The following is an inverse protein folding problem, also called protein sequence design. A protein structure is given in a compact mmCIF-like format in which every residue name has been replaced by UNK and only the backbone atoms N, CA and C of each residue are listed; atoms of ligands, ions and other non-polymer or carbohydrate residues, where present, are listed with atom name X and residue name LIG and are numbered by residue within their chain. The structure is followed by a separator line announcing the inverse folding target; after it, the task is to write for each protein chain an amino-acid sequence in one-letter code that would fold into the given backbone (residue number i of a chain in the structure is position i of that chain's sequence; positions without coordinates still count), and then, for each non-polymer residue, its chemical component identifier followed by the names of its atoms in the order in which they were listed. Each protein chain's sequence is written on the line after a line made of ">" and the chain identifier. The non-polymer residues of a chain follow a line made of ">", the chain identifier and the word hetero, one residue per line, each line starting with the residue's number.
data_IF_107525699226
#
_entry.id   IF_107525699226
#
_cell.length_a   1.000
_cell.length_b   1.000
_cell.length_c   1.000
_cell.angle_alpha   90.00
_cell.angle_beta   90.00
_cell.angle_gamma   90.00
#
_symmetry.space_group_name_H-M   'P 1'
#
loop_
_entity.id
_entity.type
_entity.pdbx_description
1 polymer ?
#
# COMPACT_ATOMS: atom_id res chain seq x y z
N UNK A 1 1.74 -4.45 -27.43
CA UNK A 1 1.13 -4.78 -26.10
C UNK A 1 2.52 -5.29 -25.13
N UNK A 2 2.34 -5.06 -24.24
CA UNK A 2 3.26 -5.70 -22.97
C UNK A 2 1.95 -5.94 -22.03
N UNK A 3 2.64 -7.14 -21.33
CA UNK A 3 1.81 -7.18 -19.61
C UNK A 3 2.33 -5.53 -19.04
N UNK A 4 1.56 -5.07 -18.77
CA UNK A 4 1.81 -4.43 -17.14
C UNK A 4 1.17 -4.22 -16.17
N UNK A 5 1.71 -3.81 -14.75
CA UNK A 5 0.50 -3.86 -13.82
C UNK A 5 -0.80 -2.71 -13.87
N UNK A 6 -1.60 -3.56 -13.56
CA UNK A 6 -2.80 -2.56 -13.70
C UNK A 6 -3.47 -1.83 -12.34
N UNK A 7 -3.19 -2.74 -11.01
CA UNK A 7 -2.83 -2.43 -10.12
C UNK A 7 -1.72 -3.54 -8.81
N UNK A 8 -2.05 -3.19 -8.43
CA UNK A 8 -0.93 -3.96 -6.93
C UNK A 8 -1.34 -3.11 -5.63
N UNK A 9 -0.96 -4.48 -4.86
CA UNK A 9 -1.43 -4.36 -3.07
C UNK A 9 -0.77 -5.71 -2.63
N UNK A 10 0.35 -5.15 -2.41
CA UNK A 10 1.47 -6.50 -1.07
C UNK A 10 0.31 -6.93 -0.29
N UNK A 11 0.14 -7.83 -0.27
CA UNK A 11 -0.08 -8.86 0.68
C UNK A 11 0.78 -8.75 1.65
N UNK A 12 -0.26 -8.71 3.62
CA UNK A 12 0.72 -8.31 4.91
C UNK A 12 0.98 -9.13 5.88
N UNK A 13 1.87 -9.81 6.30
CA UNK A 13 2.40 -11.37 6.83
C UNK A 13 1.17 -11.28 8.63
N UNK A 14 0.87 -12.36 8.31
CA UNK A 14 -0.57 -12.46 9.29
C UNK A 14 -0.14 -14.19 9.74
N UNK A 15 0.63 -14.71 9.46
CA UNK A 15 1.56 -15.95 9.99
C UNK A 15 1.04 -16.37 11.68
N UNK A 16 1.12 -15.47 12.02
CA UNK A 16 1.11 -15.17 13.60
C UNK A 16 0.15 -15.48 14.00
N UNK A 17 -1.17 -14.83 13.22
CA UNK A 17 -2.48 -14.10 13.80
C UNK A 17 -3.67 -15.29 12.39
N UNK A 18 -3.21 -16.17 11.86
CA UNK A 18 -3.84 -16.89 10.48
C UNK A 18 -5.02 -16.94 10.73
N UNK A 19 -5.64 -16.40 9.32
CA UNK A 19 -7.57 -16.59 9.55
C UNK A 19 -7.39 -18.17 9.35
N UNK A 20 -8.19 -19.01 9.75
CA UNK A 20 -8.83 -20.14 9.51
C UNK A 20 -9.97 -20.38 9.61
N UNK A 21 -10.47 -20.78 8.02
CA UNK A 21 -11.66 -20.75 7.79
C UNK A 21 -12.14 -22.10 7.18
N UNK A 22 -13.39 -22.96 7.75
CA UNK A 22 -14.04 -24.06 7.06
C UNK A 22 -13.93 -23.89 5.33
N UNK A 23 -14.78 -22.70 4.99
CA UNK A 23 -15.04 -22.10 3.98
C UNK A 23 -14.99 -20.80 3.72
N UNK A 24 -15.07 -20.10 2.89
CA UNK A 24 -14.74 -18.91 2.23
C UNK A 24 -15.68 -18.81 0.86
N UNK A 25 -16.02 -17.51 0.64
CA UNK A 25 -16.21 -16.54 -0.51
C UNK A 25 -15.91 -15.61 0.01
N UNK A 26 -14.69 -14.53 -1.02
CA UNK A 26 -14.64 -13.27 -0.94
C UNK A 26 -14.68 -12.28 -1.86
N UNK A 27 -15.21 -11.44 -2.24
CA UNK A 27 -15.52 -10.44 -3.39
C UNK A 27 -14.69 -9.23 -3.21
N UNK A 28 -13.80 -8.68 -4.12
CA UNK A 28 -12.79 -7.68 -4.19
C UNK A 28 -13.39 -7.34 -5.34
N UNK A 29 -13.14 -6.06 -5.09
CA UNK A 29 -13.53 -5.23 -6.32
C UNK A 29 -12.46 -3.90 -6.49
N UNK A 30 -12.37 -3.84 -7.64
CA UNK A 30 -10.63 -3.38 -8.12
C UNK A 30 -11.20 -2.17 -9.42
N UNK A 31 -10.94 -1.14 -9.11
CA UNK A 31 -10.81 -0.18 -10.38
C UNK A 31 -9.45 0.00 -11.22
N UNK A 32 -9.83 -0.40 -12.66
CA UNK A 32 -8.46 -0.32 -13.33
C UNK A 32 -7.88 0.94 -13.67
N UNK A 33 -6.28 0.84 -13.55
CA UNK A 33 -5.67 1.73 -13.59
C UNK A 33 -5.76 2.12 -14.90
N UNK A 34 -5.68 1.06 -15.79
CA UNK A 34 -5.31 1.19 -17.13
C UNK A 34 -6.03 0.56 -18.07
N UNK A 35 -6.40 0.97 -19.17
CA UNK A 35 -7.02 0.11 -20.51
C UNK A 35 -6.12 -0.98 -20.94
N UNK A 36 -6.81 -1.69 -21.31
CA UNK A 36 -6.62 -3.11 -22.18
C UNK A 36 -7.44 -4.08 -22.11
N UNK A 37 -6.91 -5.25 -23.00
CA UNK A 37 -7.43 -5.98 -23.66
C UNK A 37 -7.82 -8.02 -22.82
N UNK A 38 -6.81 -7.94 -21.91
CA UNK A 38 -6.61 -9.16 -21.29
C UNK A 38 -6.07 -9.32 -20.06
N UNK A 39 -6.54 -9.76 -19.02
CA UNK A 39 -6.00 -10.02 -17.55
C UNK A 39 -5.46 -10.99 -17.51
N UNK A 40 -4.46 -10.86 -15.95
CA UNK A 40 -4.14 -12.30 -15.28
C UNK A 40 -4.32 -11.87 -14.23
N UNK A 41 -4.43 -12.63 -12.92
CA UNK A 41 -4.23 -12.29 -11.46
C UNK A 41 -2.88 -12.64 -10.67
N UNK A 42 -2.37 -12.30 -10.06
CA UNK A 42 -1.05 -12.77 -8.92
C UNK A 42 -1.83 -13.44 -7.82
N UNK A 43 -2.14 -14.53 -7.49
CA UNK A 43 -2.77 -15.13 -6.52
C UNK A 43 -1.25 -15.44 -5.35
N UNK A 44 -1.54 -15.16 -4.46
CA UNK A 44 -0.07 -15.17 -3.45
C UNK A 44 -0.88 -16.42 -2.35
N UNK A 45 0.39 -16.96 -1.65
CA UNK A 45 0.44 -17.45 -0.60
C UNK A 45 2.16 -17.45 0.03
N UNK A 46 2.62 -16.34 0.30
CA UNK A 46 3.69 -16.37 0.91
C UNK A 46 4.08 -16.60 2.16
N UNK A 47 2.94 -16.88 2.92
CA UNK A 47 3.09 -16.59 4.34
C UNK A 47 2.35 -17.47 4.78
N UNK A 48 1.50 -18.55 4.04
CA UNK A 48 0.56 -19.76 4.57
C UNK A 48 1.48 -21.20 4.67
N UNK A 49 1.30 -21.78 5.38
CA UNK A 49 1.74 -23.21 6.28
C UNK A 49 1.56 -24.51 5.26
N UNK A 50 -0.09 -23.78 4.61
CA UNK A 50 0.06 -25.07 3.93
C UNK A 50 -0.51 -24.58 2.73
N UNK A 51 -0.62 -25.18 1.46
CA UNK A 51 -1.36 -24.93 0.03
C UNK A 51 -2.86 -24.71 0.23
N UNK A 52 -2.87 -23.66 -0.56
CA UNK A 52 -4.49 -22.95 -0.40
C UNK A 52 -5.02 -23.45 -1.97
N UNK A 53 -6.40 -24.50 -2.14
CA UNK A 53 -7.17 -24.07 -3.29
C UNK A 53 -8.67 -23.05 -2.85
N UNK A 54 -8.77 -22.79 -4.43
CA UNK A 54 -9.98 -22.34 -4.39
C UNK A 54 -10.42 -22.63 -5.54
N UNK A 55 -11.34 -23.46 -5.53
CA UNK A 55 -12.55 -24.16 -6.32
C UNK A 55 -12.87 -22.92 -7.22
N UNK A 56 -13.33 -21.70 -7.21
CA UNK A 56 -13.83 -20.95 -7.79
C UNK A 56 -13.12 -19.57 -7.82
N UNK A 57 -12.86 -19.20 -8.90
CA UNK A 57 -11.98 -17.41 -9.19
C UNK A 57 -12.92 -17.23 -10.25
N UNK A 58 -13.54 -15.93 -10.30
CA UNK A 58 -14.44 -15.65 -11.16
C UNK A 58 -13.93 -13.96 -11.39
N UNK A 59 -14.15 -13.79 -12.50
CA UNK A 59 -14.20 -11.98 -12.75
C UNK A 59 -15.09 -11.77 -13.29
N UNK A 60 -15.58 -10.23 -13.11
CA UNK A 60 -16.69 -9.76 -13.67
C UNK A 60 -16.75 -8.03 -13.21
N UNK A 61 -17.43 -8.01 -14.34
CA UNK A 61 -18.08 -6.22 -14.72
C UNK A 61 -18.85 -5.65 -13.81
N UNK A 62 -19.37 -6.49 -12.88
CA UNK A 62 -20.68 -6.15 -12.11
C UNK A 62 -20.45 -7.17 -10.61
N UNK A 63 -20.85 -6.49 -9.58
CA UNK A 63 -20.47 -6.81 -7.99
C UNK A 63 -21.90 -8.19 -8.19
N UNK A 64 -22.98 -8.19 -8.97
CA UNK A 64 -23.83 -9.30 -9.03
C UNK A 64 -23.27 -10.41 -9.92
N UNK A 65 -21.94 -10.39 -10.60
CA UNK A 65 -21.78 -11.07 -10.94
C UNK A 65 -21.93 -12.48 -12.46
N UNK A 66 -23.09 -11.23 -12.95
CA UNK A 66 -23.57 -11.58 -14.45
C UNK A 66 -22.32 -11.55 -15.56
N UNK A 67 -22.71 -12.38 -16.13
CA UNK A 67 -21.65 -13.32 -17.47
C UNK A 67 -20.27 -12.75 -16.65
N UNK A 68 -19.97 -13.55 -15.58
CA UNK A 68 -18.48 -13.73 -14.87
C UNK A 68 -18.24 -14.87 -16.23
N UNK A 69 -16.62 -14.36 -15.87
CA UNK A 69 -15.50 -15.20 -16.91
C UNK A 69 -14.72 -16.10 -15.43
N UNK A 70 -14.66 -17.57 -15.60
CA UNK A 70 -13.66 -18.33 -14.79
C UNK A 70 -12.50 -18.11 -15.23
N UNK A 71 -11.50 -17.69 -14.13
CA UNK A 71 -9.98 -17.75 -14.37
C UNK A 71 -9.65 -19.49 -14.10
N UNK A 72 -8.45 -19.82 -14.94
CA UNK A 72 -7.71 -21.08 -14.74
C UNK A 72 -6.42 -20.83 -14.41
N UNK A 73 -5.62 -21.35 -13.91
CA UNK A 73 -4.13 -21.69 -13.79
C UNK A 73 -3.95 -23.17 -14.62
N UNK A 74 -2.97 -23.08 -15.63
CA UNK A 74 -2.74 -24.28 -16.72
C UNK A 74 -3.88 -24.94 -16.88
N UNK A 75 -4.96 -24.51 -17.25
CA UNK A 75 -6.40 -25.14 -17.61
C UNK A 75 -7.18 -25.47 -16.96
N UNK A 76 -6.65 -25.31 -15.15
CA UNK A 76 -7.39 -26.07 -14.24
C UNK A 76 -8.11 -25.23 -14.00
N UNK A 77 -9.89 -25.19 -13.37
CA UNK A 77 -10.54 -24.54 -12.64
C UNK A 77 -10.51 -24.65 -11.35
N UNK A 78 -10.21 -25.25 -10.88
CA UNK A 78 -9.62 -25.36 -9.09
C UNK A 78 -8.04 -24.96 -9.20
N UNK A 79 -7.88 -23.44 -8.66
CA UNK A 79 -6.72 -22.70 -8.55
C UNK A 79 -5.87 -23.64 -6.85
N UNK A 80 -4.91 -23.99 -7.21
CA UNK A 80 -4.28 -24.36 -6.16
C UNK A 80 -2.74 -23.40 -6.27
N UNK A 81 -2.58 -22.51 -4.79
CA UNK A 81 -1.38 -21.76 -4.75
C UNK A 81 -0.26 -22.55 -3.45
N UNK A 82 0.35 -23.18 -3.97
CA UNK A 82 1.71 -23.87 -3.02
C UNK A 82 2.20 -22.86 -1.88
N UNK A 83 2.02 -23.05 -1.06
CA UNK A 83 3.14 -22.57 0.29
C UNK A 83 4.29 -22.34 0.13
N UNK A 84 4.50 -21.07 0.37
CA UNK A 84 5.68 -20.19 0.66
C UNK A 84 5.54 -19.52 -1.21
N UNK A 85 4.48 -19.74 -2.13
CA UNK A 85 4.60 -18.73 -3.09
C UNK A 85 3.93 -17.82 -3.69
N UNK A 86 3.78 -17.67 -4.92
CA UNK A 86 2.95 -17.07 -5.95
C UNK A 86 2.70 -17.44 -7.14
N UNK A 87 1.25 -17.50 -7.84
CA UNK A 87 1.28 -17.64 -9.44
C UNK A 87 0.86 -16.58 -9.96
N UNK A 88 0.67 -16.42 -11.70
CA UNK A 88 -0.47 -16.20 -12.52
C UNK A 88 -1.05 -16.76 -12.66
N UNK A 89 -2.10 -16.73 -13.06
CA UNK A 89 -3.52 -17.23 -13.88
C UNK A 89 -2.65 -17.31 -15.15
N UNK A 90 -3.60 -18.47 -15.85
CA UNK A 90 -3.88 -18.14 -17.55
C UNK A 90 -4.91 -16.85 -17.74
N UNK A 91 -4.26 -16.20 -18.73
CA UNK A 91 -4.95 -15.16 -19.77
C UNK A 91 -6.13 -15.07 -19.76
N UNK A 92 -7.17 -13.90 -20.28
CA UNK A 92 -8.50 -14.36 -20.07
C UNK A 92 -8.75 -13.11 -20.97
N UNK A 93 -9.53 -12.97 -21.72
CA UNK A 93 -10.05 -11.73 -22.49
C UNK A 93 -10.84 -11.13 -21.79
N UNK A 94 -10.58 -10.13 -21.51
CA UNK A 94 -11.69 -9.42 -20.80
C UNK A 94 -11.28 -7.71 -20.33
N UNK A 95 -11.18 -7.12 -21.73
CA UNK A 95 -11.01 -6.19 -21.93
C UNK A 95 -11.84 -4.71 -21.06
N UNK A 96 -10.64 -3.99 -20.33
CA UNK A 96 -11.13 -2.81 -19.17
C UNK A 96 -10.61 -1.70 -19.83
N UNK A 97 -11.51 -0.46 -19.49
CA UNK A 97 -10.63 0.74 -19.69
C UNK A 97 -10.56 1.51 -18.22
N UNK A 98 -9.41 2.34 -18.44
CA UNK A 98 -8.73 3.07 -17.14
C UNK A 98 -9.90 3.97 -16.59
N UNK A 99 -9.91 3.65 -15.02
CA UNK A 99 -11.09 3.89 -14.18
C UNK A 99 -12.90 2.99 -13.99
N UNK A 100 -12.68 1.92 -14.93
CA UNK A 100 -13.39 0.94 -15.04
C UNK A 100 -13.38 0.03 -13.68
N UNK A 101 -14.51 -0.31 -13.09
CA UNK A 101 -14.47 -1.27 -12.19
C UNK A 101 -14.78 -2.70 -12.22
N UNK A 102 -14.04 -3.21 -11.94
CA UNK A 102 -14.29 -4.89 -12.06
C UNK A 102 -14.28 -5.96 -10.67
N UNK A 103 -14.52 -7.12 -10.49
CA UNK A 103 -15.13 -7.54 -9.53
C UNK A 103 -14.75 -8.96 -9.16
N UNK A 104 -13.23 -9.47 -8.40
CA UNK A 104 -12.59 -10.76 -8.11
C UNK A 104 -13.49 -11.46 -7.25
N UNK A 105 -14.36 -12.44 -7.38
CA UNK A 105 -14.98 -13.59 -6.86
C UNK A 105 -14.02 -15.40 -6.66
N UNK A 106 -13.73 -15.00 -5.41
CA UNK A 106 -13.08 -16.78 -4.61
C UNK A 106 -13.76 -16.95 -3.78
N UNK A 107 -13.76 -18.70 -4.04
CA UNK A 107 -14.36 -19.85 -3.15
C UNK A 107 -13.43 -20.68 -2.76
N UNK A 108 -13.61 -21.29 -1.57
CA UNK A 108 -12.77 -21.87 -1.10
C UNK A 108 -13.83 -22.94 -0.22
N UNK A 109 -14.17 -24.21 -0.35
CA UNK A 109 -14.87 -25.36 -0.09
C UNK A 109 -14.16 -26.18 1.12
N UNK A 110 -13.00 -25.82 1.51
CA UNK A 110 -12.29 -26.59 2.22
C UNK A 110 -11.48 -25.58 3.53
N UNK A 111 -11.26 -26.30 4.43
CA UNK A 111 -10.74 -25.67 5.50
C UNK A 111 -9.34 -25.45 4.99
N UNK A 112 -8.77 -23.82 5.42
CA UNK A 112 -7.96 -23.49 4.82
C UNK A 112 -7.34 -22.60 6.08
N UNK A 113 -5.98 -22.17 6.27
CA UNK A 113 -5.40 -20.99 6.90
C UNK A 113 -5.03 -19.84 5.78
N UNK A 114 -5.27 -18.78 6.41
CA UNK A 114 -5.06 -17.46 5.62
C UNK A 114 -4.31 -16.48 5.80
N UNK A 115 -2.84 -16.46 5.08
CA UNK A 115 -1.82 -15.43 6.33
C UNK A 115 -1.44 -14.40 5.18
N UNK A 116 -1.67 -14.86 3.76
CA UNK A 116 -1.84 -13.25 3.18
C UNK A 116 -2.94 -12.71 3.06
N UNK A 117 -2.37 -11.11 4.23
CA UNK A 117 -4.15 -10.23 4.26
C UNK A 117 -3.64 -9.26 3.41
N UNK A 118 -4.51 -8.56 2.89
CA UNK A 118 -5.05 -7.32 2.53
C UNK A 118 -6.03 -6.52 3.04
N UNK A 119 -5.93 -5.16 3.07
CA UNK A 119 -6.75 -4.36 3.51
C UNK A 119 -6.94 -3.23 2.95
N UNK A 120 -8.21 -2.66 3.45
CA UNK A 120 -8.82 -1.07 3.24
C UNK A 120 -9.80 -0.31 4.16
N UNK A 121 -9.66 0.80 4.45
CA UNK A 121 -11.21 1.40 4.31
C UNK A 121 -11.61 2.03 3.68
N UNK A 122 -11.08 2.64 2.81
CA UNK A 122 -11.55 3.31 1.26
C UNK A 122 -11.90 2.37 0.49
N UNK A 123 -12.87 2.70 -0.46
CA UNK A 123 -13.86 2.09 -0.42
C UNK A 123 -14.35 1.98 -2.62
N UNK A 124 -13.30 3.00 -2.95
CA UNK A 124 -13.17 3.55 -4.42
C UNK A 124 -12.86 3.14 -5.20
N UNK A 125 -11.58 2.63 -5.08
CA UNK A 125 -10.39 2.05 -5.67
C UNK A 125 -10.20 0.72 -5.55
N UNK A 126 -10.93 0.06 -4.03
CA UNK A 126 -10.82 -1.30 -3.49
C UNK A 126 -11.80 -1.68 -3.18
N UNK A 127 -12.47 -2.30 -2.92
CA UNK A 127 -13.19 -2.61 -1.78
C UNK A 127 -13.52 -4.33 -1.42
N UNK A 128 -13.53 -4.72 -0.35
CA UNK A 128 -13.78 -6.62 -0.11
C UNK A 128 -14.89 -6.55 0.79
N UNK A 129 -15.86 -7.86 0.41
CA UNK A 129 -16.65 -8.44 1.36
C UNK A 129 -16.32 -10.17 1.28
N UNK A 130 -16.30 -10.48 2.72
CA UNK A 130 -16.37 -11.66 2.80
C UNK A 130 -17.16 -12.86 3.70
N UNK A 131 -17.50 -13.72 3.79
CA UNK A 131 -18.04 -14.49 4.80
C UNK A 131 -17.41 -15.95 4.46
N UNK A 132 -17.94 -16.61 5.42
CA UNK A 132 -17.35 -17.90 6.01
C UNK A 132 -18.33 -19.06 5.53
N UNK A 133 -18.65 -19.13 3.89
CA UNK A 133 -19.33 -20.15 3.51
C UNK A 133 -19.00 -20.41 1.96
N UNK A 134 -19.07 -21.35 1.31
CA UNK A 134 -19.23 -21.41 -0.09
C UNK A 134 -20.56 -20.75 -1.01
N UNK A 135 -21.44 -20.95 -0.09
CA UNK A 135 -23.22 -20.88 -0.09
C UNK A 135 -23.43 -19.40 -0.40
N UNK A 136 -23.06 -18.74 0.32
CA UNK A 136 -23.11 -17.12 -0.17
C UNK A 136 -22.64 -16.39 -0.70
N UNK A 137 -23.18 -15.20 -1.35
CA UNK A 137 -22.52 -14.39 -1.82
C UNK A 137 -22.21 -12.95 -1.06
N UNK A 138 -20.98 -12.26 -0.32
CA UNK A 138 -21.24 -11.33 0.16
C UNK A 138 -21.14 -10.04 -0.20
N UNK A 139 -22.26 -9.41 0.02
CA UNK A 139 -22.34 -7.88 -0.69
C UNK A 139 -21.20 -6.74 0.34
N UNK A 140 -20.71 -5.94 -1.00
CA UNK A 140 -19.65 -4.98 -0.83
C UNK A 140 -20.20 -3.83 -0.11
N UNK A 141 -19.70 -3.59 0.89
CA UNK A 141 -20.22 -2.47 2.59
C UNK A 141 -19.27 -0.74 1.41
N UNK A 142 -19.90 0.29 1.39
CA UNK A 142 -19.09 1.75 1.01
C UNK A 142 -19.55 2.41 2.77
N UNK A 143 -18.45 2.10 3.42
CA UNK A 143 -17.98 3.08 4.29
C UNK A 143 -16.82 3.09 4.99
N UNK A 144 -16.45 4.63 5.22
CA UNK A 144 -15.09 4.90 5.38
C UNK A 144 -14.52 4.34 6.93
N UNK A 145 -15.50 3.85 7.93
CA UNK A 145 -15.29 3.28 9.18
C UNK A 145 -15.40 2.42 9.76
N UNK A 146 -15.25 1.09 8.34
CA UNK A 146 -15.24 -0.18 8.88
C UNK A 146 -13.95 -1.02 7.37
N UNK A 147 -13.29 -1.31 8.29
CA UNK A 147 -12.02 -1.96 7.75
C UNK A 147 -12.41 -3.35 6.69
N UNK A 148 -11.91 -3.60 5.27
CA UNK A 148 -11.99 -4.27 4.88
C UNK A 148 -11.08 -5.12 4.60
N UNK A 149 -10.86 -7.00 3.94
CA UNK A 149 -9.97 -7.44 3.92
C UNK A 149 -10.32 -8.17 3.14
N UNK A 150 -9.26 -9.00 2.06
CA UNK A 150 -8.98 -10.11 1.33
C UNK A 150 -8.06 -10.69 1.60
N UNK A 151 -8.30 -12.04 0.96
CA UNK A 151 -6.86 -13.03 0.72
C UNK A 151 -5.95 -13.41 -0.53
N UNK A 152 -4.82 -13.65 -0.33
CA UNK A 152 -4.59 -13.86 -1.68
C UNK A 152 -4.45 -13.33 -2.89
N UNK A 153 -5.15 -12.18 -2.93
CA UNK A 153 -5.16 -11.36 -4.47
C UNK A 153 -3.93 -9.94 -3.87
N UNK A 154 -2.75 -10.04 -4.89
CA UNK A 154 -1.54 -9.17 -4.66
C UNK A 154 -1.59 -8.59 -6.14
N UNK A 155 -2.13 -8.67 -7.56
CA UNK A 155 -1.66 -8.72 -8.36
C UNK A 155 -2.95 -8.59 -9.38
N UNK A 156 -2.96 -7.41 -10.42
CA UNK A 156 -3.53 -7.70 -11.74
C UNK A 156 -2.66 -6.81 -12.85
N UNK A 157 -2.58 -8.15 -13.31
CA UNK A 157 -1.59 -7.55 -14.82
C UNK A 157 -2.55 -7.35 -15.82
N UNK A 158 -2.32 -6.24 -16.76
CA UNK A 158 -3.05 -6.36 -18.04
C UNK A 158 -2.35 -6.22 -19.25
N UNK A 159 -3.00 -6.81 -20.06
CA UNK A 159 -2.17 -6.68 -21.82
C UNK A 159 -2.59 -5.10 -22.71
N UNK A 160 -1.43 -4.31 -22.43
CA UNK A 160 -1.99 -3.03 -22.92
C UNK A 160 -0.99 -2.45 -23.85
N UNK A 161 -1.32 -1.71 -24.81
CA UNK A 161 -0.31 -0.48 -25.47
C UNK A 161 0.38 0.37 -24.76
N UNK A 162 -0.18 1.11 -23.26
CA UNK A 162 0.16 1.92 -22.47
C UNK A 162 1.49 1.87 -22.14
N UNK A 163 2.39 2.77 -21.48
CA UNK A 163 3.38 2.72 -20.99
C UNK A 163 3.54 3.38 -19.65
N UNK A 164 2.97 2.81 -18.56
CA UNK A 164 2.66 3.96 -17.44
C UNK A 164 4.03 3.94 -16.67
N UNK A 165 3.96 4.97 -16.10
CA UNK A 165 5.21 5.17 -15.01
C UNK A 165 4.47 4.30 -13.42
N UNK A 166 5.28 3.84 -12.59
CA UNK A 166 5.10 3.27 -12.12
C UNK A 166 6.17 4.19 -10.30
N UNK A 167 4.64 4.25 -9.42
CA UNK A 167 5.11 4.81 -8.10
C UNK A 167 5.01 4.06 -6.86
N UNK A 168 5.93 3.53 -6.51
CA UNK A 168 6.23 2.61 -5.00
C UNK A 168 5.73 3.41 -3.95
N UNK A 169 4.39 3.30 -3.34
CA UNK A 169 3.54 3.87 -2.59
C UNK A 169 3.90 2.93 -1.23
N UNK A 170 5.29 3.45 -0.28
CA UNK A 170 5.27 3.07 0.89
C UNK A 170 5.15 3.45 2.23
N UNK A 171 4.53 2.91 3.59
CA UNK A 171 4.64 3.54 4.79
C UNK A 171 3.51 2.26 5.73
N UNK A 172 2.97 3.11 6.42
CA UNK A 172 2.37 1.99 7.56
C UNK A 172 0.94 2.43 7.19
N UNK A 173 0.07 2.25 7.98
CA UNK A 173 -1.63 1.94 8.06
C UNK A 173 -1.92 3.42 7.75
N UNK A 174 -1.37 4.21 7.51
CA UNK A 174 -1.96 5.70 6.61
C UNK A 174 -2.23 5.50 5.08
N UNK A 175 -0.88 4.42 4.56
CA UNK A 175 -0.83 4.12 3.47
C UNK A 175 -2.00 2.82 3.58
N UNK A 176 -1.72 2.05 4.28
CA UNK A 176 -3.26 0.36 4.33
C UNK A 176 -4.23 0.81 3.97
N UNK A 177 -4.59 1.81 4.77
CA UNK A 177 -6.07 2.57 5.39
C UNK A 177 -7.12 3.39 3.59
N UNK A 178 -5.45 3.59 2.98
CA UNK A 178 -6.14 3.98 1.10
C UNK A 178 -6.80 5.06 1.08
N UNK A 179 -7.19 6.01 1.82
CA UNK A 179 -7.86 7.37 1.77
C UNK A 179 -6.92 8.12 0.86
N UNK A 180 -5.37 8.23 1.32
CA UNK A 180 -4.47 9.10 0.80
C UNK A 180 -4.13 8.63 -0.58
N UNK A 181 -4.23 7.18 -1.10
CA UNK A 181 -3.88 6.49 -2.25
C UNK A 181 -4.94 6.49 -3.30
N UNK A 182 -6.06 6.10 -2.37
CA UNK A 182 -7.54 6.52 -3.66
C UNK A 182 -7.46 7.77 -4.26
N UNK A 183 -7.13 8.74 -3.48
CA UNK A 183 -7.03 10.45 -3.58
C UNK A 183 -6.05 10.67 -4.94
N UNK A 184 -5.05 10.26 -4.30
CA UNK A 184 -3.99 10.54 -5.55
C UNK A 184 -4.28 9.91 -6.63
N UNK A 185 -4.85 8.40 -6.71
CA UNK A 185 -5.21 7.86 -7.90
C UNK A 185 -6.31 8.51 -8.53
N UNK A 186 -7.72 9.24 -8.35
CA UNK A 186 -8.59 10.01 -8.64
C UNK A 186 -7.53 11.76 -9.26
N UNK A 187 -6.74 11.85 -8.81
CA UNK A 187 -6.06 12.96 -9.15
C UNK A 187 -5.68 12.49 -10.50
N UNK A 188 -4.63 11.41 -10.55
CA UNK A 188 -4.28 11.14 -11.80
C UNK A 188 -4.90 10.22 -12.63
N UNK A 189 -5.68 9.90 -12.39
CA UNK A 189 -6.51 9.61 -12.89
C UNK A 189 -7.45 10.57 -14.02
N UNK A 190 -8.01 11.47 -13.30
CA UNK A 190 -8.47 12.97 -13.81
C UNK A 190 -7.73 13.81 -14.88
N UNK A 191 -6.14 13.75 -14.12
CA UNK A 191 -5.47 14.42 -15.19
C UNK A 191 -4.53 13.56 -16.34
N UNK A 192 -4.43 12.75 -15.98
CA UNK A 192 -3.54 11.82 -16.82
C UNK A 192 -3.43 10.28 -17.12
N UNK A 193 -4.87 9.78 -17.51
CA UNK A 193 -5.54 8.88 -17.22
C UNK A 193 -4.69 7.52 -18.00
N UNK A 194 -4.35 6.47 -17.23
CA UNK A 194 -3.65 5.59 -17.48
C UNK A 194 -1.73 5.82 -17.85
N UNK A 195 -1.78 6.71 -17.34
CA UNK A 195 -0.20 7.30 -17.11
C UNK A 195 0.78 6.98 -16.30
N UNK A 196 0.28 6.52 -14.97
CA UNK A 196 0.42 6.45 -13.81
C UNK A 196 -0.22 5.30 -12.94
N UNK A 197 0.65 3.98 -12.87
CA UNK A 197 -0.02 3.15 -11.38
C UNK A 197 0.61 3.28 -10.62
N UNK A 198 -0.10 3.37 -8.96
CA UNK A 198 0.40 3.28 -7.86
C UNK A 198 0.41 1.82 -7.24
N UNK A 199 1.73 1.11 -6.84
CA UNK A 199 2.13 0.15 -6.48
C UNK A 199 2.25 0.03 -4.86
N UNK A 200 0.89 -0.16 -3.98
CA UNK A 200 0.96 0.07 -2.55
C UNK A 200 1.44 -1.07 -1.47
N UNK A 201 2.44 -0.19 -0.65
CA UNK A 201 3.18 -1.31 0.29
C UNK A 201 3.04 -0.80 1.36
N UNK A 202 1.88 -0.41 1.94
CA UNK A 202 1.33 0.07 3.14
C UNK A 202 1.27 -0.99 4.05
N UNK A 203 1.81 -1.12 4.87
CA UNK A 203 1.80 -1.93 6.56
C UNK A 203 1.56 -1.71 7.90
N UNK A 204 0.25 -1.89 8.10
CA UNK A 204 -0.37 -1.52 9.43
C UNK A 204 0.82 -1.86 11.09
N UNK A 205 1.31 -0.90 11.35
CA UNK A 205 1.90 -0.45 12.36
C UNK A 205 3.06 -0.92 12.14
N UNK A 206 3.67 -0.89 10.98
CA UNK A 206 4.82 -0.84 10.76
C UNK A 206 5.83 0.27 11.01
N UNK A 207 7.02 0.19 11.34
CA UNK A 207 7.91 1.17 12.07
C UNK A 207 9.02 1.40 10.70
N UNK A 208 9.72 2.51 10.94
CA UNK A 208 10.75 3.00 9.88
C UNK A 208 12.19 1.95 9.95
N UNK A 209 12.58 2.10 11.47
CA UNK A 209 13.97 1.87 11.41
C UNK A 209 13.71 0.52 12.73
N UNK A 210 12.75 -0.06 13.25
CA UNK A 210 12.69 -1.10 13.66
C UNK A 210 11.33 -2.35 13.36
N UNK A 211 12.04 -3.68 13.33
CA UNK A 211 10.91 -4.78 12.95
C UNK A 211 9.94 -4.67 13.97
N UNK A 212 9.02 -5.96 13.84
CA UNK A 212 7.93 -5.72 14.37
C UNK A 212 7.81 -6.34 15.64
N UNK A 213 7.89 -6.03 16.86
CA UNK A 213 7.98 -6.94 18.14
C UNK A 213 7.02 -8.03 18.45
N UNK A 214 7.73 -9.03 19.14
CA UNK A 214 7.70 -10.98 19.42
C UNK A 214 5.85 -11.29 19.84
N UNK A 215 5.08 -10.28 19.75
CA UNK A 215 4.29 -11.03 20.87
C UNK A 215 2.86 -10.21 20.19
N UNK A 216 1.20 -10.66 20.13
CA UNK A 216 0.41 -10.41 19.85
C UNK A 216 0.08 -10.03 18.20
N UNK A 217 -0.56 -8.85 18.45
CA UNK A 217 -0.64 -8.28 17.30
C UNK A 217 0.30 -7.42 16.27
N UNK A 218 1.11 -7.28 17.19
CA UNK A 218 2.81 -6.27 16.91
C UNK A 218 3.56 -7.17 15.96
N UNK A 219 3.13 -8.94 16.25
CA UNK A 219 4.06 -9.77 15.07
C UNK A 219 3.63 -9.17 13.97
N UNK A 220 2.33 -9.08 13.78
CA UNK A 220 1.73 -8.26 12.37
C UNK A 220 2.20 -7.59 11.60
N UNK A 221 3.04 -6.49 12.39
CA UNK A 221 3.76 -5.39 12.10
C UNK A 221 5.22 -5.44 11.09
N UNK A 222 5.63 -6.77 10.85
CA UNK A 222 6.53 -6.74 9.35
C UNK A 222 8.13 -6.18 10.18
N UNK A 223 8.63 -6.56 9.02
CA UNK A 223 10.09 -6.05 9.13
C UNK A 223 10.06 -4.44 9.30
N UNK A 224 10.88 -3.91 9.55
CA UNK A 224 11.14 -2.45 9.14
C UNK A 224 11.24 -1.71 7.83
N UNK A 225 10.67 -0.71 7.97
CA UNK A 225 10.32 -0.06 6.05
C UNK A 225 12.01 0.37 5.90
N UNK A 226 12.47 0.30 6.71
CA UNK A 226 13.61 0.34 5.57
C UNK A 226 14.18 -0.54 5.53
N UNK A 227 14.46 -2.18 5.87
CA UNK A 227 14.35 -3.46 5.70
C UNK A 227 14.10 -3.82 4.40
N UNK A 228 12.52 -3.54 4.50
CA UNK A 228 11.70 -3.72 3.26
C UNK A 228 12.33 -3.15 1.70
N UNK A 229 11.94 -1.94 2.07
CA UNK A 229 12.55 -1.29 1.25
C UNK A 229 13.77 -1.72 0.14
N UNK A 230 15.00 -1.52 1.17
CA UNK A 230 16.09 -1.97 0.50
C UNK A 230 16.22 -3.61 0.11
N UNK A 231 15.65 -4.63 1.03
CA UNK A 231 15.65 -5.58 0.16
C UNK A 231 14.90 -5.55 -1.59
N UNK A 232 13.66 -4.65 -1.56
CA UNK A 232 13.02 -4.67 -2.65
C UNK A 232 14.04 -3.90 -3.82
N UNK A 233 14.57 -2.96 -3.34
CA UNK A 233 15.74 -2.35 -4.44
C UNK A 233 17.01 -3.18 -4.70
N UNK A 234 16.63 -4.15 -3.81
CA UNK A 234 18.40 -5.31 -3.89
C UNK A 234 17.28 -5.98 -5.14
N UNK A 235 16.27 -6.68 -5.19
CA UNK A 235 15.73 -7.01 -5.72
C UNK A 235 15.07 -6.57 -7.16
N UNK A 236 15.00 -6.12 -7.36
CA UNK A 236 14.70 -4.87 -8.73
C UNK A 236 15.57 -3.92 -9.35
N UNK A 237 15.50 -4.21 -10.67
CA UNK A 237 16.87 -3.31 -11.30
C UNK A 237 16.60 -2.39 -11.93
N UNK A 238 14.96 -2.25 -12.02
CA UNK A 238 14.22 -0.48 -12.71
C UNK A 238 14.10 0.59 -11.41
N UNK A 239 14.80 1.48 -12.25
CA UNK A 239 14.52 2.85 -11.72
C UNK A 239 13.07 3.19 -11.47
N UNK A 240 12.70 3.08 -10.00
CA UNK A 240 11.29 3.30 -9.48
C UNK A 240 11.64 4.68 -8.72
N UNK A 241 10.26 5.13 -8.90
CA UNK A 241 9.80 6.41 -7.83
C UNK A 241 9.24 6.16 -7.01
N UNK A 242 9.55 6.55 -5.89
CA UNK A 242 9.03 5.95 -4.43
C UNK A 242 8.50 7.37 -3.78
N UNK A 243 7.36 7.04 -3.40
CA UNK A 243 6.80 7.80 -2.11
C UNK A 243 6.27 7.17 -0.59
N UNK A 244 7.75 7.73 -0.15
CA UNK A 244 7.90 7.06 1.59
C UNK A 244 6.91 8.16 2.28
N UNK A 245 6.26 7.31 3.12
CA UNK A 245 5.36 8.41 4.35
C UNK A 245 5.25 6.97 5.70
N UNK A 246 6.25 7.63 6.54
CA UNK A 246 6.13 6.77 7.41
C UNK A 246 7.05 7.45 9.00
N UNK A 247 6.99 6.74 9.94
CA UNK A 247 7.63 7.37 11.27
C UNK A 247 6.86 7.61 12.34
N UNK A 248 5.70 7.72 12.43
CA UNK A 248 4.61 7.68 13.45
C UNK A 248 4.62 6.44 14.73
N UNK A 249 4.79 5.48 14.24
CA UNK A 249 4.85 3.88 15.17
C UNK A 249 6.23 4.25 15.63
N UNK A 250 7.59 4.93 15.01
CA UNK A 250 8.66 4.57 15.29
C UNK A 250 8.48 5.89 16.82
N UNK A 251 7.73 7.38 16.66
CA UNK A 251 7.66 7.71 17.85
C UNK A 251 6.97 7.11 18.78
N UNK A 252 5.84 6.52 18.49
CA UNK A 252 4.48 5.69 19.31
C UNK A 252 4.82 4.89 20.11
N UNK A 253 5.53 3.94 19.60
CA UNK A 253 5.68 2.96 20.82
C UNK A 253 6.57 2.64 21.99
N UNK A 254 8.17 3.61 21.71
CA UNK A 254 8.80 3.43 23.06
C UNK A 254 7.99 4.20 24.44
N UNK A 255 7.51 5.25 24.13
CA UNK A 255 6.10 5.66 25.06
C UNK A 255 5.36 4.59 25.57
N UNK A 256 4.81 3.46 24.68
CA UNK A 256 3.56 2.98 24.78
C UNK A 256 3.49 1.53 24.82
N UNK A 257 4.72 0.94 24.14
CA UNK A 257 4.59 -0.29 24.27
C UNK A 257 6.26 -0.74 25.50
N UNK A 258 6.00 -1.60 26.32
CA UNK A 258 7.01 -1.67 27.05
C UNK A 258 8.28 -2.51 26.46
N UNK A 259 7.65 -3.57 25.58
CA UNK A 259 8.42 -4.57 24.91
C UNK A 259 9.30 -3.35 23.83
N UNK A 260 9.07 -2.10 23.68
CA UNK A 260 9.79 -0.92 22.77
C UNK A 260 10.18 -0.38 23.58
N UNK A 261 10.22 0.10 24.52
CA UNK A 261 10.70 1.26 25.35
C UNK A 261 12.34 1.54 25.67
N UNK A 262 13.42 0.70 24.49
CA UNK A 262 14.32 0.79 24.59
C UNK A 262 14.70 1.41 23.00
N UNK A 263 14.20 1.37 22.23
CA UNK A 263 13.88 1.51 20.83
C UNK A 263 13.92 2.94 20.49
N UNK A 264 14.05 3.70 21.06
CA UNK A 264 13.59 5.06 21.00
C UNK A 264 14.73 5.53 20.15
N UNK A 265 14.29 6.66 18.83
CA UNK A 265 14.87 7.00 17.65
C UNK A 265 15.19 8.48 18.27
N UNK A 266 16.34 8.77 17.29
CA UNK A 266 17.01 10.30 17.46
C UNK A 266 16.49 10.90 16.05
N UNK A 267 16.64 12.35 15.92
CA UNK A 267 16.28 13.12 15.05
C UNK A 267 17.82 12.53 14.03
N UNK A 268 18.85 12.57 14.30
CA UNK A 268 20.49 12.16 13.61
C UNK A 268 19.34 10.86 12.75
N UNK A 269 18.77 9.53 13.67
CA UNK A 269 18.80 8.79 13.07
C UNK A 269 17.98 8.74 12.27
N UNK A 270 16.66 9.21 12.16
CA UNK A 270 16.01 9.40 11.18
C UNK A 270 16.29 9.93 9.42
N UNK A 271 16.66 11.30 10.01
CA UNK A 271 17.60 11.98 8.99
C UNK A 271 18.24 11.33 7.86
N UNK A 272 19.36 10.60 8.68
CA UNK A 272 20.04 9.93 8.00
C UNK A 272 20.27 8.75 6.87
N UNK A 273 19.12 7.92 7.87
CA UNK A 273 18.01 7.23 7.15
C UNK A 273 17.92 7.75 5.67
N UNK A 274 17.28 8.14 5.91
CA UNK A 274 16.65 9.35 4.35
C UNK A 274 17.58 9.16 3.53
N UNK A 275 18.46 9.59 4.05
CA UNK A 275 20.12 10.30 2.99
C UNK A 275 20.40 8.65 2.70
N UNK A 276 20.40 7.48 3.04
CA UNK A 276 20.86 6.69 2.84
C UNK A 276 19.88 5.44 2.21
N UNK A 277 18.74 6.03 2.21
CA UNK A 277 17.83 5.26 1.34
C UNK A 277 17.73 6.17 -0.31
N UNK A 278 17.94 7.77 0.05
CA UNK A 278 17.86 8.45 -1.51
C UNK A 278 19.07 8.51 -2.27
N UNK A 279 20.47 7.41 -1.21
CA UNK A 279 21.41 7.27 -2.21
C UNK A 279 21.46 6.36 -3.06
N UNK A 280 20.51 5.48 -2.06
CA UNK A 280 19.94 3.78 -3.11
C UNK A 280 18.67 4.13 -4.00
N UNK A 281 18.05 4.74 -3.76
CA UNK A 281 17.21 5.35 -4.93
C UNK A 281 16.90 6.71 -5.09
N UNK A 282 17.35 7.49 -5.84
CA UNK A 282 17.40 9.18 -5.86
C UNK A 282 16.16 9.33 -5.96
N UNK A 283 15.41 9.08 -6.33
CA UNK A 283 13.42 9.51 -6.87
C UNK A 283 12.68 9.27 -5.91
N UNK A 284 13.08 9.51 -4.95
CA UNK A 284 12.36 8.99 -3.26
C UNK A 284 12.28 10.39 -3.25
N UNK A 285 10.58 10.39 -2.60
CA UNK A 285 10.31 11.48 -2.34
C UNK A 285 9.80 10.98 -0.79
N UNK A 286 10.24 11.77 0.11
CA UNK A 286 9.96 11.57 1.90
C UNK A 286 8.62 12.57 2.28
N UNK A 287 7.87 12.36 2.89
CA UNK A 287 6.97 13.92 3.40
C UNK A 287 7.04 13.83 4.87
N UNK A 288 6.89 14.87 5.74
CA UNK A 288 6.83 15.10 7.18
C UNK A 288 6.27 13.65 7.25
N UNK A 289 6.07 14.12 9.07
CA UNK A 289 5.73 12.85 10.06
C UNK A 289 4.51 13.77 10.51
N UNK A 290 2.99 13.01 10.57
CA UNK A 290 1.88 13.94 10.90
C UNK A 290 2.08 13.60 12.26
N UNK A 291 1.21 14.59 12.71
CA UNK A 291 0.78 14.79 14.57
C UNK A 291 0.04 13.78 14.96
N UNK A 292 0.14 13.06 16.17
CA UNK A 292 -0.31 12.24 17.30
C UNK A 292 -0.59 12.64 18.14
N UNK A 293 -2.29 12.86 18.49
CA UNK A 293 -3.11 13.54 19.62
C UNK A 293 -3.70 11.93 20.15
N UNK A 294 -3.40 10.80 19.95
CA UNK A 294 -3.82 9.42 20.06
C UNK A 294 -3.28 9.46 21.65
N UNK A 295 -2.95 9.76 22.46
CA UNK A 295 -2.38 9.45 24.03
C UNK A 295 -2.90 10.14 24.77
N UNK A 296 -4.26 10.90 23.89
CA UNK A 296 -5.27 11.45 25.24
C UNK A 296 -6.03 10.49 26.00
N UNK A 297 -6.48 9.52 25.23
CA UNK A 297 -7.44 8.64 25.88
C UNK A 297 -6.69 7.24 26.60
N UNK A 298 -5.00 7.18 26.73
CA UNK A 298 -4.75 6.41 27.35
C UNK A 298 -3.82 6.96 28.62
N UNK A 299 -4.38 6.59 29.54
CA UNK A 299 -4.30 7.05 31.11
C UNK A 299 -2.78 6.61 31.85
N UNK A 300 -2.15 5.39 30.72
CA UNK A 300 -0.79 5.03 31.00
C UNK A 300 0.44 5.93 30.36
N UNK A 301 -0.16 7.27 29.45
CA UNK A 301 1.04 7.80 29.51
C UNK A 301 1.04 8.66 29.82
N UNK A 302 2.23 9.33 30.38
CA UNK A 302 2.15 10.69 30.78
C UNK A 302 2.37 12.13 29.45
N UNK A 303 1.22 12.81 30.24
CA UNK A 303 1.48 14.38 29.36
C UNK A 303 2.85 14.67 29.44
N UNK A 304 4.07 14.28 29.33
CA UNK A 304 5.36 14.80 29.36
C UNK A 304 6.01 13.94 27.81
N UNK A 305 5.74 12.52 28.14
CA UNK A 305 5.99 11.63 27.23
C UNK A 305 5.22 12.25 25.81
N UNK A 306 4.00 12.83 25.69
CA UNK A 306 3.53 13.32 24.82
C UNK A 306 4.25 14.21 24.22
N UNK A 307 4.95 15.44 25.46
CA UNK A 307 5.30 16.53 24.67
C UNK A 307 6.42 16.47 23.98
N UNK A 308 7.30 15.34 24.57
CA UNK A 308 8.78 15.23 24.43
C UNK A 308 8.74 14.18 23.00
N UNK A 309 7.53 13.30 22.39
CA UNK A 309 7.28 12.72 21.48
C UNK A 309 6.86 13.83 20.17
N UNK A 310 5.81 14.76 20.42
CA UNK A 310 5.61 16.02 19.20
C UNK A 310 7.15 16.93 19.24
N UNK A 311 7.75 17.10 20.26
CA UNK A 311 8.87 18.14 20.07
C UNK A 311 9.96 16.92 19.07
N UNK A 312 10.12 15.93 19.05
CA UNK A 312 11.10 15.30 18.44
C UNK A 312 10.59 14.95 17.23
N UNK A 313 9.20 15.14 16.78
CA UNK A 313 8.29 14.71 15.71
C UNK A 313 8.68 16.18 15.01
N UNK A 314 8.81 17.01 15.34
CA UNK A 314 8.77 18.61 15.18
C UNK A 314 10.08 18.84 14.90
N UNK A 315 11.28 18.07 15.43
CA UNK A 315 12.58 18.41 15.37
C UNK A 315 12.95 17.54 14.13
N UNK A 316 12.32 16.47 13.73
CA UNK A 316 12.61 15.01 12.20
C UNK A 316 12.03 16.38 11.64
N UNK A 317 10.92 16.34 11.35
CA UNK A 317 10.34 17.26 10.57
C UNK A 317 10.91 18.89 10.07
N UNK A 318 11.33 19.64 10.91
CA UNK A 318 12.38 20.92 10.39
C UNK A 318 13.99 20.34 10.23
N UNK A 319 13.86 19.06 10.10
CA UNK A 319 15.69 18.65 9.68
C UNK A 319 15.23 18.03 8.98
N UNK A 320 14.47 17.41 8.02
CA UNK A 320 14.01 16.85 6.63
C UNK A 320 13.41 17.95 5.88
N UNK A 321 13.05 19.11 6.36
CA UNK A 321 12.69 20.16 5.34
C UNK A 321 13.66 20.99 5.30
N UNK A 322 14.80 21.26 5.97
CA UNK A 322 15.67 21.60 5.73
C UNK A 322 16.98 21.46 5.09
N UNK A 323 16.89 19.71 4.86
CA UNK A 323 17.81 19.41 3.96
C UNK A 323 17.53 19.08 2.55
N UNK A 324 18.57 19.76 1.87
CA UNK A 324 18.82 20.06 0.56
C UNK A 324 19.18 18.63 0.19
N UNK A 325 19.70 17.34 0.32
CA UNK A 325 20.03 16.36 -0.26
C UNK A 325 18.44 15.31 -0.30
N UNK A 326 17.40 15.78 0.35
CA UNK A 326 16.32 14.80 0.69
C UNK A 326 15.22 15.66 -0.49
N UNK A 327 14.55 15.18 -0.89
CA UNK A 327 13.09 15.61 -1.72
C UNK A 327 11.95 15.13 -0.52
N UNK A 328 11.10 16.30 -0.01
CA UNK A 328 10.80 16.09 1.18
C UNK A 328 9.41 17.36 0.88
N UNK A 329 8.51 16.49 0.96
CA UNK A 329 6.92 17.19 0.82
C UNK A 329 6.87 17.31 1.96
N UNK A 330 6.22 18.89 2.52
CA UNK A 330 5.31 19.12 3.80
C UNK A 330 4.27 18.98 3.72
N UNK A 331 3.24 17.78 4.28
CA UNK A 331 2.39 17.30 4.07
C UNK A 331 1.46 17.54 5.77
N UNK A 332 1.83 18.09 6.53
CA UNK A 332 1.30 18.27 7.97
C UNK A 332 0.45 19.59 8.23
N UNK A 333 1.03 20.66 7.17
CA UNK A 333 0.71 21.68 7.05
C UNK A 333 -0.60 22.27 6.86
N UNK A 334 -0.96 21.14 5.65
CA UNK A 334 -2.85 21.08 5.47
C UNK A 334 -3.90 20.70 6.41
N UNK A 335 -3.00 19.60 7.23
CA UNK A 335 -4.00 18.66 8.10
C UNK A 335 -3.73 18.93 9.93
N UNK A 336 -2.72 19.66 9.99
CA UNK A 336 -2.85 19.63 11.37
C UNK A 336 -3.33 21.34 11.97
N UNK A 337 -3.54 20.89 13.74
CA UNK A 337 -3.65 22.50 13.92
C UNK A 337 -2.26 23.29 13.84
N UNK A 338 -2.65 24.72 14.00
CA UNK A 338 -1.73 26.00 14.71
C UNK A 338 0.40 25.34 14.66
N UNK A 339 -0.36 24.88 16.02
CA UNK A 339 0.79 24.87 16.82
C UNK A 339 1.68 23.03 16.32
N UNK A 340 0.88 22.29 14.90
CA UNK A 340 1.05 21.22 14.76
C UNK A 340 1.19 20.15 15.58
N UNK A 341 0.49 19.97 16.79
CA UNK A 341 0.57 18.93 18.03
C UNK A 341 -0.75 17.92 17.23
N UNK A 342 -2.07 17.80 16.43
CA UNK A 342 -3.13 17.36 16.40
C UNK A 342 -3.22 17.25 15.13
N UNK A 343 -4.29 16.73 14.63
CA UNK A 343 -4.70 16.68 13.21
C UNK A 343 -6.08 17.90 13.37
N UNK A 344 -6.70 18.59 12.40
CA UNK A 344 -7.58 19.24 11.83
C UNK A 344 -8.81 18.38 12.12
N UNK A 345 -9.52 18.51 12.86
CA UNK A 345 -11.19 17.61 13.08
C UNK A 345 -11.65 17.25 12.03
N UNK A 346 -11.67 18.06 11.24
CA UNK A 346 -12.12 17.57 9.61
C UNK A 346 -11.42 15.97 8.69
N UNK A 347 -9.93 16.57 9.21
CA UNK A 347 -8.88 15.61 8.65
C UNK A 347 -8.51 14.33 9.84
N UNK A 348 -9.52 14.23 11.13
CA UNK A 348 -8.85 13.72 11.71
C UNK A 348 -10.04 12.34 11.42
N UNK A 349 -9.26 11.02 11.54
CA UNK A 349 -10.35 9.79 11.44
C UNK A 349 -10.67 9.75 12.86
N UNK A 350 -10.89 10.40 13.78
CA UNK A 350 -11.70 10.15 15.26
C UNK A 350 -10.80 9.49 15.98
N UNK A 351 -9.54 9.15 15.90
CA UNK A 351 -8.56 8.50 16.92
C UNK A 351 -7.37 9.37 17.38
N UNK A 352 -7.42 10.79 16.53
CA UNK A 352 -5.99 11.46 17.00
C UNK A 352 -4.80 11.06 16.13
N UNK A 353 -5.13 10.06 15.25
CA UNK A 353 -3.61 9.36 14.62
C UNK A 353 -3.60 8.78 13.68
N UNK A 354 -5.29 8.88 12.86
CA UNK A 354 -5.24 8.44 11.74
C UNK A 354 -5.97 9.67 10.91
N UNK A 355 -5.55 9.50 9.30
CA UNK A 355 -6.10 10.70 9.16
C UNK A 355 -8.09 10.43 8.30
N UNK A 356 -8.80 11.41 8.22
CA UNK A 356 -9.90 10.60 7.80
C UNK A 356 -9.93 10.62 5.97
N UNK A 357 -11.08 10.54 5.54
CA UNK A 357 -10.75 10.87 4.11
C UNK A 357 -10.65 11.74 3.38
N UNK A 358 -11.42 13.05 4.36
CA UNK A 358 -10.88 14.53 3.72
C UNK A 358 -9.48 14.75 4.11
N UNK A 359 -8.85 14.42 4.90
CA UNK A 359 -7.51 14.82 5.57
C UNK A 359 -6.61 13.72 4.47
N UNK A 360 -7.02 12.27 4.04
CA UNK A 360 -6.25 11.81 2.58
C UNK A 360 -6.66 12.65 1.61
N UNK A 361 -7.36 13.05 1.06
CA UNK A 361 -7.69 14.41 0.08
C UNK A 361 -6.82 15.35 -0.11
N UNK A 362 -7.11 16.43 1.06
CA UNK A 362 -5.75 17.10 1.38
C UNK A 362 -4.10 16.96 1.27
N UNK A 363 -4.32 15.84 1.47
CA UNK A 363 -2.48 14.80 1.52
C UNK A 363 -2.30 14.98 0.18
N UNK A 364 -3.47 14.33 -0.24
CA UNK A 364 -2.88 13.90 -2.04
C UNK A 364 -2.96 15.15 -2.84
N UNK A 365 -3.40 16.06 -2.44
CA UNK A 365 -3.21 17.42 -3.58
C UNK A 365 -2.18 18.05 -3.12
N UNK A 366 -1.25 17.80 -1.42
CA UNK A 366 -0.21 18.49 -1.38
C UNK A 366 0.90 17.32 -1.87
N UNK A 367 0.81 16.52 -2.25
CA UNK A 367 1.65 15.25 -2.85
C UNK A 367 1.73 15.77 -4.42
N UNK A 368 0.55 15.29 -5.04
CA UNK A 368 0.57 15.81 -6.24
C UNK A 368 1.14 16.05 -7.32
N UNK A 369 1.23 17.76 -7.10
CA UNK A 369 2.25 18.33 -7.95
C UNK A 369 4.03 17.84 -7.78
N UNK A 370 4.34 17.77 -6.77
CA UNK A 370 5.74 17.34 -6.71
C UNK A 370 5.99 16.17 -6.98
N UNK A 371 5.29 15.11 -7.20
CA UNK A 371 5.28 13.88 -7.09
C UNK A 371 5.27 13.48 -8.85
N UNK A 372 4.22 14.50 -9.61
CA UNK A 372 4.32 15.31 -10.78
C UNK A 372 5.46 15.56 -11.54
N UNK A 373 5.70 16.43 -11.02
CA UNK A 373 7.31 16.96 -11.14
C UNK A 373 8.67 15.75 -11.03
N UNK A 374 8.63 14.77 -10.33
CA UNK A 374 9.39 14.13 -10.15
C UNK A 374 9.37 13.04 -11.02
N UNK A 375 7.82 12.20 -11.45
CA UNK A 375 7.59 11.61 -12.84
C UNK A 375 8.02 12.41 -14.06
N UNK A 376 8.09 13.74 -14.11
CA UNK A 376 9.02 14.37 -15.35
C UNK A 376 10.28 14.17 -15.34
N UNK A 377 10.83 14.17 -14.27
CA UNK A 377 12.53 14.13 -15.24
C UNK A 377 12.42 13.14 -14.78
N UNK A 378 11.77 11.91 -13.92
CA UNK A 378 12.59 10.50 -14.48
C UNK A 378 12.57 10.24 -15.49
N UNK A 379 11.42 10.55 -16.51
CA UNK A 379 11.03 10.12 -17.81
C UNK A 379 11.55 10.94 -18.61
N UNK A 380 12.67 12.16 -18.72
CA UNK A 380 13.84 12.51 -19.28
C UNK A 380 15.07 11.64 -18.81
N UNK A 381 15.57 11.11 -18.39
CA UNK A 381 16.33 10.96 -17.46
C UNK A 381 15.99 9.46 -18.24
N UNK A 382 15.27 8.23 -18.49
CA UNK A 382 15.16 7.76 -18.93
C UNK A 382 15.59 7.53 -20.64
N UNK A 383 14.95 8.49 -21.26
CA UNK A 383 14.99 8.90 -22.74
C UNK A 383 16.52 9.68 -23.13
N UNK A 384 17.09 10.23 -22.02
CA UNK A 384 18.58 10.11 -22.50
C UNK A 384 19.31 9.54 -22.26
N UNK A 385 19.11 8.17 -21.86
CA UNK A 385 20.01 6.85 -21.64
C UNK A 385 19.65 6.45 -22.20
N UNK A 386 18.55 5.57 -22.64
CA UNK A 386 18.19 5.37 -24.37
C UNK A 386 18.69 6.02 -25.53
N UNK A 387 19.09 6.96 -25.85
CA UNK A 387 19.76 7.65 -26.71
C UNK A 387 20.64 8.07 -26.75
N UNK A 388 21.87 7.57 -25.08
CA UNK A 388 23.62 7.13 -25.93
C UNK A 388 23.42 5.59 -25.85
N UNK A 389 22.72 4.68 -25.23
CA UNK A 389 22.97 3.31 -25.49
C UNK A 389 22.80 3.52 -26.89
N UNK A 390 21.36 3.87 -27.88
CA UNK A 390 21.70 3.50 -29.50
C UNK A 390 22.88 4.15 -29.64
N UNK A 391 23.49 5.17 -29.64
CA UNK A 391 24.55 5.98 -30.65
C UNK A 391 25.91 5.24 -30.16
N UNK A 392 26.02 4.72 -28.64
CA UNK A 392 27.45 3.63 -28.70
C UNK A 392 27.12 2.20 -29.48
N UNK A 393 26.66 2.00 -30.02
CA UNK A 393 26.56 0.44 -30.78
C UNK A 393 26.24 0.93 -32.77
N UNK A 394 26.66 1.80 -33.33
CA UNK A 394 26.73 2.25 -34.26
C UNK A 394 28.41 2.76 -34.51
N UNK A 395 29.24 2.43 -33.42
CA UNK A 395 30.37 2.89 -34.00
C UNK A 395 31.40 1.61 -33.81
#
# INVERSE_FOLDING_TARGET
>A
MQWQVNWEKKCNDYRQMAFKFAELTQVIKIKSSLTGEKIRLQLTNYYGVSDLTFQTVLVAKNSDFQAAQRLTYQGQTAITIPKGTSLLTDEISFPLTSGEDFYILMQAEKPQSYADVSSTFASEWENAALVRSCLKHPSLKVSSHFRKNWFSVGKVLILTEQQPQYVNVWGDSLIEMGFITQALRNLYLKQQPGEVVLKINGLSGNRYLYDALGRGIYQTFGSSLKSRFLNYMMATKEPEINLVMIGTNDLVFPPSVSAASQQVISEYMYVQTCRELSQRAPETLFTTILPVAAYLDKPTIQPEQIQTTAKLRQKINQALLKDRQLRVVDIQTNVSDVSQTSLLSVADFGDHLHVSQLGGELIAQTIQPVLTELLKHAAKNSCYTKAKTNLGKNG
#
